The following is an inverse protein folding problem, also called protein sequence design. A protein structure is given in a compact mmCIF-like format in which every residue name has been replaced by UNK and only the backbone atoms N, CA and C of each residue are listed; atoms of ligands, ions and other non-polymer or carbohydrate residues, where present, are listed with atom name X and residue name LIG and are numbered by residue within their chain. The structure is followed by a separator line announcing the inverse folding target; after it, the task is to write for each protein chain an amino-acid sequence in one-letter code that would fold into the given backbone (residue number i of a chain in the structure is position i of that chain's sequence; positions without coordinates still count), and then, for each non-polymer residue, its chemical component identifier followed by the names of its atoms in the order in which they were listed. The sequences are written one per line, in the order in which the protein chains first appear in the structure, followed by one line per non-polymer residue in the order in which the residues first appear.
data_IF_037468418736
#
_entry.id   IF_037468418736
#
_cell.length_a   1.000
_cell.length_b   1.000
_cell.length_c   1.000
_cell.angle_alpha   90.00
_cell.angle_beta   90.00
_cell.angle_gamma   90.00
#
_symmetry.space_group_name_H-M   'P 1'
#
loop_
_entity.id
_entity.type
_entity.pdbx_description
1 polymer ?
#
# COMPACT_ATOMS: atom_id res chain seq x y z
N UNK A 1 0.99 -8.18 -15.70
CA UNK A 1 1.27 -7.14 -14.53
C UNK A 1 0.54 -7.07 -13.13
N UNK A 2 -0.90 -7.10 -13.68
CA UNK A 2 -2.26 -7.58 -12.60
C UNK A 2 -2.14 -8.94 -12.25
N UNK A 3 -1.71 -9.22 -11.46
CA UNK A 3 -2.03 -10.74 -10.93
C UNK A 3 -2.90 -10.79 -9.85
N UNK A 4 -4.06 -10.65 -9.81
CA UNK A 4 -5.54 -11.16 -8.71
C UNK A 4 -5.27 -11.82 -7.44
N UNK A 5 -4.44 -12.63 -7.70
CA UNK A 5 -4.50 -13.97 -6.50
C UNK A 5 -3.43 -13.22 -5.42
N UNK A 6 -2.11 -12.56 -6.24
CA UNK A 6 -1.05 -11.87 -5.38
C UNK A 6 -0.55 -10.94 -5.00
N UNK A 7 -1.34 -9.91 -5.84
CA UNK A 7 -1.40 -8.24 -5.86
C UNK A 7 -2.53 -7.93 -5.06
N UNK A 8 -2.27 -7.02 -3.73
CA UNK A 8 -3.44 -6.65 -2.51
C UNK A 8 -4.49 -5.84 -3.71
N UNK A 9 -3.73 -5.16 -4.43
CA UNK A 9 -4.37 -3.48 -5.34
C UNK A 9 -5.04 -2.55 -4.30
N UNK A 10 -5.16 -1.69 -5.23
CA UNK A 10 -5.33 -0.24 -4.53
C UNK A 10 -6.18 0.33 -3.37
N UNK A 11 -7.10 -0.74 -3.18
CA UNK A 11 -8.39 -0.31 -1.88
C UNK A 11 -7.90 -1.22 -1.02
N UNK A 12 -6.72 -2.46 -0.88
CA UNK A 12 -6.72 -2.97 0.43
C UNK A 12 -5.15 -2.70 0.86
N UNK A 13 -4.46 -1.71 -0.40
CA UNK A 13 -3.29 -1.26 0.08
C UNK A 13 -3.49 0.13 0.64
N UNK A 14 -4.72 0.98 0.21
CA UNK A 14 -5.20 2.33 0.95
C UNK A 14 -5.63 1.89 2.63
N UNK A 15 -5.97 0.49 2.76
CA UNK A 15 -6.92 0.41 4.03
C UNK A 15 -5.37 0.25 5.05
N UNK A 16 -4.52 -0.60 4.29
CA UNK A 16 -3.47 -0.94 5.07
C UNK A 16 -2.49 0.46 5.47
N UNK A 17 -2.48 1.28 4.67
CA UNK A 17 -2.04 2.53 4.92
C UNK A 17 -2.64 3.34 5.69
N UNK A 18 -4.11 2.90 6.08
CA UNK A 18 -4.57 3.44 7.41
C UNK A 18 -4.18 3.00 8.19
N UNK A 19 -3.81 1.86 8.84
CA UNK A 19 -3.47 1.61 10.07
C UNK A 19 -2.11 1.64 9.94
N UNK A 20 -1.56 1.87 9.25
CA UNK A 20 0.27 2.07 9.38
C UNK A 20 0.67 3.31 10.07
N UNK A 21 -0.21 4.54 9.46
CA UNK A 21 -0.40 5.88 9.61
C UNK A 21 -1.52 6.19 10.90
N UNK A 22 -1.84 4.96 11.72
CA UNK A 22 -2.75 5.45 12.75
C UNK A 22 -2.07 5.48 13.88
N UNK A 23 -1.35 6.62 14.50
CA UNK A 23 -0.58 6.46 15.89
C UNK A 23 -1.32 5.82 17.20
N UNK A 24 -2.26 5.43 17.10
CA UNK A 24 -2.71 4.63 18.10
C UNK A 24 -2.32 2.71 17.87
N UNK A 25 -2.17 2.34 16.67
CA UNK A 25 -1.93 1.22 16.52
C UNK A 25 -0.26 0.72 16.48
N UNK A 26 -0.39 -0.44 17.40
CA UNK A 26 1.30 -0.78 17.34
C UNK A 26 1.33 -1.65 17.22
N UNK A 27 0.94 -2.31 15.61
CA UNK A 27 1.49 -3.54 14.82
C UNK A 27 1.48 -3.05 13.28
N UNK A 28 2.77 -1.97 13.75
CA UNK A 28 3.19 -1.12 12.52
C UNK A 28 4.37 -2.08 11.85
N UNK A 29 5.42 -2.67 12.71
CA UNK A 29 5.90 -3.83 12.06
C UNK A 29 5.62 -4.97 11.66
N UNK A 30 4.90 -5.61 12.04
CA UNK A 30 3.39 -6.90 12.05
C UNK A 30 3.21 -6.37 10.52
N UNK A 31 2.73 -5.65 10.21
CA UNK A 31 1.39 -5.10 9.31
C UNK A 31 2.96 -4.80 8.04
N UNK A 32 3.43 -4.32 8.36
CA UNK A 32 4.97 -4.19 7.20
C UNK A 32 5.86 -5.13 6.87
N UNK A 33 5.82 -6.26 7.60
CA UNK A 33 6.12 -7.86 7.09
C UNK A 33 5.21 -8.26 6.45
N UNK A 34 4.01 -8.38 6.77
CA UNK A 34 2.64 -8.92 5.90
C UNK A 34 2.68 -8.30 4.46
N UNK A 35 3.68 -7.30 4.20
CA UNK A 35 3.69 -6.20 2.92
C UNK A 35 4.83 -6.67 2.11
N UNK A 36 5.66 -7.36 3.01
CA UNK A 36 7.14 -6.97 2.46
C UNK A 36 6.99 -8.45 1.58
N UNK A 37 6.70 -8.51 0.50
CA UNK A 37 6.53 -10.15 -0.91
C UNK A 37 6.04 -9.12 -1.68
N UNK A 38 7.55 -9.54 -3.13
CA UNK A 38 7.68 -8.58 -4.20
C UNK A 38 5.92 -8.89 -5.16
N UNK A 39 5.25 -9.28 -4.42
CA UNK A 39 3.67 -9.04 -5.27
C UNK A 39 2.72 -8.47 -4.89
N UNK A 40 2.48 -8.65 -3.63
CA UNK A 40 1.49 -8.09 -2.61
C UNK A 40 1.63 -6.42 -2.36
N UNK A 41 2.98 -6.12 -2.95
CA UNK A 41 2.84 -4.48 -2.47
C UNK A 41 3.37 -3.97 -4.02
N UNK A 42 4.51 -4.55 -3.98
CA UNK A 42 5.53 -3.74 -5.50
C UNK A 42 4.99 -4.32 -6.73
N UNK A 43 3.75 -4.64 -6.88
CA UNK A 43 3.15 -4.34 -8.50
C UNK A 43 2.42 -3.16 -8.63
N UNK A 44 2.64 -2.18 -7.71
CA UNK A 44 2.00 -0.97 -8.02
C UNK A 44 3.05 -0.29 -9.12
N UNK A 45 2.95 -0.11 -10.02
CA UNK A 45 3.61 0.99 -11.47
C UNK A 45 3.21 2.02 -11.37
N UNK A 46 2.80 2.67 -10.94
CA UNK A 46 2.45 4.44 -10.66
C UNK A 46 1.24 4.51 -12.14
N UNK A 47 0.65 3.60 -12.19
CA UNK A 47 -0.43 4.00 -13.74
C UNK A 47 -1.35 4.91 -13.20
N UNK A 48 -2.09 4.85 -11.94
CA UNK A 48 -2.70 6.19 -11.77
C UNK A 48 -4.01 5.61 -12.48
N UNK A 49 -4.73 4.89 -12.82
CA UNK A 49 -6.26 4.45 -13.03
C UNK A 49 -6.83 4.50 -11.19
N UNK A 50 -6.64 3.81 -10.43
CA UNK A 50 -7.28 4.00 -9.49
C UNK A 50 -7.28 5.44 -8.37
N UNK A 51 -6.66 6.61 -8.72
CA UNK A 51 -6.82 7.37 -8.63
C UNK A 51 -8.39 8.67 -9.55
N UNK A 52 -7.96 7.91 -10.96
CA UNK A 52 -8.88 9.04 -11.98
C UNK A 52 -10.49 8.08 -11.61
N UNK A 53 -10.53 6.97 -11.47
CA UNK A 53 -12.08 6.57 -11.52
C UNK A 53 -12.43 6.64 -9.51
N UNK A 54 -11.94 6.72 -8.69
CA UNK A 54 -12.45 6.56 -7.54
C UNK A 54 -13.35 7.30 -7.04
N UNK A 55 -14.75 7.20 -6.81
CA UNK A 55 -15.69 7.45 -6.51
C UNK A 55 -15.71 8.93 -5.32
N UNK A 56 -15.08 8.22 -4.81
CA UNK A 56 -14.81 9.24 -3.00
C UNK A 56 -13.47 10.34 -3.38
N UNK A 57 -13.08 10.21 -4.69
CA UNK A 57 -12.14 11.18 -4.30
C UNK A 57 -10.44 10.86 -3.79
N UNK A 58 -10.24 9.34 -3.45
CA UNK A 58 -9.00 9.38 -2.36
C UNK A 58 -8.18 9.46 -3.36
N UNK A 59 -6.63 9.02 -3.18
CA UNK A 59 -5.80 8.78 -4.01
C UNK A 59 -4.86 7.53 -3.33
N UNK A 60 -5.11 6.59 -3.69
CA UNK A 60 -4.75 5.09 -3.57
C UNK A 60 -2.84 5.18 -3.45
N UNK A 61 -2.65 5.80 -4.92
CA UNK A 61 -1.35 5.50 -5.35
C UNK A 61 -0.46 6.47 -4.71
N UNK A 62 -0.83 7.54 -3.72
CA UNK A 62 0.11 7.81 -2.95
C UNK A 62 0.43 7.36 -1.41
N UNK A 63 -1.08 6.65 -0.87
CA UNK A 63 -0.80 5.92 -0.13
C UNK A 63 0.01 4.66 -0.13
N UNK A 64 0.06 4.10 -1.52
CA UNK A 64 1.08 3.06 -1.69
C UNK A 64 2.12 3.80 -1.92
N UNK A 65 2.56 4.18 -2.81
CA UNK A 65 3.79 5.35 -1.85
C UNK A 65 4.67 5.34 -0.77
N UNK A 66 3.42 5.70 0.36
CA UNK A 66 4.14 6.17 1.54
C UNK A 66 4.18 4.48 2.28
N UNK A 67 3.73 3.52 1.86
CA UNK A 67 3.79 2.60 2.26
C UNK A 67 5.23 1.97 1.54
N UNK A 68 5.85 2.29 0.47
CA UNK A 68 7.44 2.33 0.12
C UNK A 68 8.25 2.65 0.64
N UNK A 69 7.74 3.91 1.30
CA UNK A 69 8.84 4.95 2.06
C UNK A 69 9.53 4.23 3.13
N UNK A 70 8.19 3.96 3.77
CA UNK A 70 8.19 3.12 5.00
C UNK A 70 8.90 1.71 5.06
N UNK A 71 8.93 1.40 4.01
CA UNK A 71 9.66 0.06 3.75
C UNK A 71 11.09 0.74 3.51
N UNK A 72 11.80 1.00 2.95
CA UNK A 72 13.10 1.81 2.63
C UNK A 72 13.30 2.23 3.61
N UNK A 73 12.58 3.16 4.44
CA UNK A 73 13.55 3.58 6.18
C UNK A 73 13.65 2.52 7.03
N UNK A 74 13.02 1.26 6.68
CA UNK A 74 13.19 0.09 7.89
C UNK A 74 14.07 -0.70 7.26
N UNK A 75 14.63 -0.82 5.98
CA UNK A 75 15.73 -1.00 5.49
C UNK A 75 17.44 -0.67 5.83
N UNK A 76 17.45 0.77 6.17
CA UNK A 76 18.77 1.65 6.54
C UNK A 76 19.10 1.53 8.27
#
# INVERSE_FOLDING_TARGET
WWNPDKFLGPAALLHAYRFLADSRDQATNERLNDLNDPYRLFRCHSIMNCVDVCPKKLNPTKAIGKIKEMMLARTV
#
